data_IF_677382039771
#
_entry.id   IF_677382039771
#
_cell.length_a   1.000
_cell.length_b   1.000
_cell.length_c   1.000
_cell.angle_alpha   90.00
_cell.angle_beta   90.00
_cell.angle_gamma   90.00
#
_symmetry.space_group_name_H-M   'P 1'
#
loop_
_entity.id
_entity.type
_entity.pdbx_description
1 polymer ?
#
# COMPACT_ATOMS: atom_id res chain seq x y z
N UNK A 1 -14.30 -5.87 -15.28
CA UNK A 1 -15.44 -5.96 -14.07
C UNK A 1 -15.11 -7.06 -13.50
N UNK A 2 -14.66 -6.84 -11.76
CA UNK A 2 -14.31 -7.95 -10.88
C UNK A 2 -15.75 -8.28 -10.34
N UNK A 3 -16.85 -8.21 -10.94
CA UNK A 3 -18.18 -8.93 -10.57
C UNK A 3 -18.35 -8.29 -9.18
N UNK A 4 -17.79 -7.08 -8.73
CA UNK A 4 -18.48 -6.70 -7.57
C UNK A 4 -17.13 -6.59 -6.37
N UNK A 5 -16.55 -7.42 -6.24
CA UNK A 5 -15.33 -7.70 -5.54
C UNK A 5 -13.92 -6.88 -5.63
N UNK A 6 -14.05 -5.98 -4.19
CA UNK A 6 -13.03 -5.11 -3.85
C UNK A 6 -11.91 -5.27 -3.81
N UNK A 7 -10.59 -4.88 -5.00
CA UNK A 7 -9.32 -5.35 -4.78
C UNK A 7 -8.82 -4.44 -4.02
N UNK A 8 -7.50 -5.10 -3.22
CA UNK A 8 -6.69 -4.19 -2.55
C UNK A 8 -5.59 -3.80 -3.38
N UNK A 9 -5.40 -2.08 -3.42
CA UNK A 9 -4.60 -1.62 -4.55
C UNK A 9 -3.22 -2.08 -4.09
N UNK A 10 -3.04 -2.36 -2.97
CA UNK A 10 -1.90 -2.77 -2.51
C UNK A 10 -0.86 -4.04 -2.62
N UNK A 11 -1.74 -4.75 -3.08
CA UNK A 11 -1.53 -6.35 -2.54
C UNK A 11 -2.38 -7.02 -4.18
N UNK A 12 -3.05 -6.66 -4.63
CA UNK A 12 -3.60 -7.09 -5.67
C UNK A 12 -4.70 -8.34 -5.16
N UNK A 13 -4.91 -8.84 -4.05
CA UNK A 13 -6.25 -9.16 -3.56
C UNK A 13 -7.34 -8.70 -3.62
N UNK A 14 -8.08 -9.74 -2.88
CA UNK A 14 -9.58 -9.17 -1.94
C UNK A 14 -9.49 -8.70 -0.75
N UNK A 15 -8.49 -9.20 -0.22
CA UNK A 15 -7.98 -9.03 1.52
C UNK A 15 -7.43 -7.32 1.73
N UNK A 16 -8.28 -6.96 3.31
CA UNK A 16 -7.83 -5.90 3.32
C UNK A 16 -7.35 -6.07 5.30
N UNK A 17 -6.68 -5.20 5.95
CA UNK A 17 -6.48 -5.48 6.85
C UNK A 17 -7.44 -3.61 7.53
N UNK A 18 -8.18 -4.66 8.49
CA UNK A 18 -9.70 -3.21 9.47
C UNK A 18 -8.48 -1.79 9.51
N UNK A 19 -7.42 -2.32 9.94
CA UNK A 19 -6.22 -0.78 10.10
C UNK A 19 -5.81 -0.18 9.20
N UNK A 20 -6.06 -0.49 7.89
CA UNK A 20 -5.95 0.23 6.56
C UNK A 20 -7.38 0.48 5.65
N UNK A 21 -8.14 -0.07 6.17
CA UNK A 21 -9.41 0.86 5.44
C UNK A 21 -9.67 2.20 5.91
N UNK A 22 -11.17 3.00 4.70
CA UNK A 22 -11.00 4.24 4.78
C UNK A 22 -11.86 3.71 6.09
N UNK A 23 -12.12 4.94 6.74
CA UNK A 23 -12.38 5.08 7.86
C UNK A 23 -14.34 5.00 7.86
N UNK A 24 -15.19 5.38 6.85
CA UNK A 24 -16.42 4.80 6.30
C UNK A 24 -16.58 3.59 5.80
N UNK A 25 -15.82 3.07 5.49
CA UNK A 25 -15.94 2.07 5.30
C UNK A 25 -15.77 0.67 6.18
N UNK A 26 -14.45 1.15 7.00
CA UNK A 26 -14.53 0.43 8.57
C UNK A 26 -15.71 0.68 9.40
N UNK A 27 -16.17 1.78 9.23
CA UNK A 27 -17.56 1.73 10.37
C UNK A 27 -18.88 0.95 10.22
N UNK A 28 -18.52 0.48 8.88
CA UNK A 28 -19.99 -0.17 8.31
C UNK A 28 -19.51 -2.05 8.00
N UNK A 29 -17.94 -1.73 8.27
CA UNK A 29 -18.41 -3.61 8.52
C UNK A 29 -17.64 -4.31 9.29
N UNK A 30 -17.85 -3.25 10.39
CA UNK A 30 -16.57 -3.76 11.81
C UNK A 30 -17.19 -4.20 12.06
N UNK A 31 -18.50 -4.76 12.33
CA UNK A 31 -19.86 -5.23 13.31
C UNK A 31 -20.54 -6.60 12.20
N UNK A 32 -19.51 -6.86 10.92
CA UNK A 32 -20.24 -7.99 10.55
C UNK A 32 -20.07 -9.45 10.44
N UNK A 33 -20.71 -10.06 10.58
CA UNK A 33 -19.52 -11.28 11.12
C UNK A 33 -19.84 -11.82 9.21
N UNK A 34 -19.08 -13.16 9.03
CA UNK A 34 -19.01 -14.19 7.59
C UNK A 34 -20.17 -13.96 7.05
N UNK A 35 -20.09 -13.59 5.69
CA UNK A 35 -21.52 -13.60 4.99
C UNK A 35 -22.59 -12.58 5.10
N UNK A 36 -22.37 -11.91 5.97
CA UNK A 36 -23.24 -10.60 6.17
C UNK A 36 -22.99 -9.49 5.25
N UNK A 37 -24.57 -8.88 5.12
CA UNK A 37 -24.22 -7.40 4.45
C UNK A 37 -24.64 -6.07 5.04
N UNK A 38 -23.59 -4.98 4.46
CA UNK A 38 -23.68 -3.94 5.25
C UNK A 38 -25.41 -3.08 5.05
N UNK A 39 -25.56 -2.10 5.66
CA UNK A 39 -26.74 -1.19 5.23
C UNK A 39 -26.53 -0.29 4.25
N UNK A 40 -27.26 -0.16 3.18
CA UNK A 40 -26.91 0.94 2.63
C UNK A 40 -25.80 2.24 2.44
N UNK A 41 -25.03 2.06 2.19
CA UNK A 41 -24.20 3.33 1.66
C UNK A 41 -24.19 4.96 0.78
N UNK A 42 -24.68 5.95 1.18
CA UNK A 42 -25.16 7.09 0.65
C UNK A 42 -23.18 7.75 0.23
N UNK A 43 -22.68 7.52 -0.74
CA UNK A 43 -22.17 8.72 -1.63
C UNK A 43 -22.59 9.40 -2.56
N UNK A 44 -22.50 10.60 -1.92
CA UNK A 44 -22.24 11.77 -3.15
C UNK A 44 -21.22 12.22 -3.72
N UNK A 45 -21.52 12.21 -5.16
CA UNK A 45 -20.42 12.88 -6.21
C UNK A 45 -20.44 13.98 -5.86
N UNK A 46 -19.23 14.88 -6.63
CA UNK A 46 -19.14 16.13 -6.91
C UNK A 46 -20.20 17.07 -7.50
N UNK A 47 -20.85 16.09 -8.46
CA UNK A 47 -22.01 16.49 -9.48
C UNK A 47 -23.27 16.68 -8.23
N UNK A 48 -23.08 16.29 -7.46
CA UNK A 48 -24.79 15.87 -6.37
C UNK A 48 -25.09 14.59 -7.12
N UNK A 49 -24.92 13.92 -8.03
CA UNK A 49 -24.90 12.22 -7.80
C UNK A 49 -25.02 11.44 -6.76
N UNK A 50 -26.42 11.12 -6.15
CA UNK A 50 -26.34 9.89 -4.85
C UNK A 50 -26.09 8.46 -5.67
N UNK A 51 -24.83 8.06 -5.38
CA UNK A 51 -25.02 6.67 -5.42
C UNK A 51 -24.81 5.65 -3.90
N UNK A 52 -25.68 4.69 -4.24
CA UNK A 52 -25.84 3.84 -2.84
C UNK A 52 -25.31 2.63 -3.25
N UNK A 53 -24.16 2.09 -2.17
CA UNK A 53 -23.30 0.75 -2.49
C UNK A 53 -23.83 0.33 -1.42
N UNK A 54 -23.75 -1.01 -1.35
CA UNK A 54 -23.77 -2.02 0.03
C UNK A 54 -22.61 -3.31 -0.02
N UNK A 55 -22.03 -3.04 0.97
CA UNK A 55 -20.89 -4.11 0.99
C UNK A 55 -21.31 -5.48 1.73
N UNK A 56 -20.33 -6.50 1.38
CA UNK A 56 -20.55 -8.08 1.77
C UNK A 56 -19.54 -7.97 2.23
N UNK A 57 -19.16 -8.38 3.84
CA UNK A 57 -18.13 -9.18 4.29
C UNK A 57 -18.21 -10.93 3.67
N UNK A 58 -17.30 -11.74 3.13
CA UNK A 58 -17.61 -13.22 2.75
C UNK A 58 -16.52 -13.86 3.56
N UNK A 59 -15.65 -13.29 4.10
CA UNK A 59 -14.46 -13.72 5.44
C UNK A 59 -14.37 -12.91 6.16
N UNK A 60 -13.79 -13.18 7.17
CA UNK A 60 -12.80 -12.37 8.50
C UNK A 60 -12.19 -13.50 8.73
N UNK A 61 -10.69 -12.74 9.25
CA UNK A 61 -9.86 -13.65 9.63
C UNK A 61 -9.38 -12.99 11.22
N UNK A 62 -9.12 -13.98 11.65
CA UNK A 62 -8.42 -13.37 13.13
C UNK A 62 -6.71 -12.63 12.92
N UNK A 63 -6.09 -12.21 13.92
CA UNK A 63 -5.02 -11.51 14.07
C UNK A 63 -4.57 -12.81 14.11
N UNK A 64 -3.29 -13.09 12.90
CA UNK A 64 -2.42 -14.10 13.20
C UNK A 64 -0.76 -13.48 12.84
N UNK A 65 0.13 -14.20 13.15
CA UNK A 65 1.34 -14.43 12.44
C UNK A 65 1.38 -14.40 11.14
N UNK A 66 2.10 -14.08 10.29
CA UNK A 66 1.62 -13.95 8.84
C UNK A 66 2.15 -15.05 8.21
N UNK A 67 1.72 -15.77 7.35
CA UNK A 67 2.12 -16.95 6.55
C UNK A 67 2.30 -16.95 5.40
N UNK A 68 2.67 -18.02 4.85
CA UNK A 68 3.00 -18.13 3.20
C UNK A 68 0.99 -18.63 2.74
N UNK A 69 0.63 -19.31 3.76
CA UNK A 69 -1.03 -19.94 3.04
C UNK A 69 -1.62 -18.43 2.78
N UNK A 70 -1.82 -17.92 4.01
CA UNK A 70 -2.77 -16.53 4.26
C UNK A 70 -2.64 -15.24 3.41
N UNK A 71 -1.10 -15.45 3.71
CA UNK A 71 -0.78 -13.52 3.54
C UNK A 71 0.57 -13.81 1.95
N UNK A 72 0.28 -14.72 1.41
CA UNK A 72 1.15 -14.88 -0.03
C UNK A 72 1.65 -13.73 -0.42
N UNK A 73 0.34 -13.13 -1.01
CA UNK A 73 0.50 -11.79 -1.64
C UNK A 73 1.33 -10.36 -1.28
N UNK A 74 1.07 -10.31 0.59
CA UNK A 74 1.59 -9.19 0.93
C UNK A 74 2.65 -9.60 0.96
N UNK A 75 3.44 -10.72 1.62
CA UNK A 75 4.59 -10.95 1.67
C UNK A 75 5.36 -10.89 0.46
N UNK A 76 4.84 -11.13 -0.98
CA UNK A 76 5.15 -11.12 -2.14
C UNK A 76 5.20 -9.66 -2.66
N UNK A 77 4.51 -8.52 -2.41
CA UNK A 77 4.34 -7.50 -2.39
C UNK A 77 5.32 -6.66 -1.61
N UNK A 78 5.83 -7.17 -0.43
CA UNK A 78 6.68 -6.73 0.46
C UNK A 78 8.23 -7.18 0.16
N UNK A 79 8.26 -8.25 -0.55
CA UNK A 79 9.43 -8.97 -0.89
C UNK A 79 10.19 -7.70 -1.82
N UNK A 80 8.80 -7.87 -3.03
CA UNK A 80 9.04 -6.94 -4.19
C UNK A 80 9.45 -5.76 -4.37
N UNK A 81 9.02 -4.93 -3.19
CA UNK A 81 9.20 -3.83 -3.21
C UNK A 81 10.62 -3.43 -2.23
N UNK A 82 11.11 -4.68 -1.34
CA UNK A 82 12.10 -4.38 -1.01
C UNK A 82 13.22 -5.04 -1.79
N UNK A 83 13.21 -5.44 -2.53
CA UNK A 83 14.02 -5.96 -4.20
C UNK A 83 13.93 -4.27 -5.21
N UNK A 84 12.96 -4.01 -5.04
CA UNK A 84 13.04 -2.72 -6.16
C UNK A 84 14.06 -1.47 -5.25
N UNK A 85 14.22 -1.64 -4.11
CA UNK A 85 14.46 -0.39 -3.25
C UNK A 85 15.86 -0.97 -3.33
N UNK A 86 16.57 -2.13 -3.42
CA UNK A 86 17.96 -2.34 -3.50
C UNK A 86 18.65 -2.04 -4.85
N UNK A 87 17.08 -2.36 -5.69
CA UNK A 87 18.01 -2.05 -6.91
C UNK A 87 17.98 -0.87 -7.56
N UNK A 88 17.37 0.06 -7.08
CA UNK A 88 17.65 1.94 -7.32
C UNK A 88 18.49 2.24 -5.97
N UNK A 89 19.08 1.67 -5.19
CA UNK A 89 20.28 2.07 -4.42
C UNK A 89 21.10 2.15 -5.22
N UNK A 90 21.27 0.58 -5.34
CA UNK A 90 22.07 -0.10 -6.36
C UNK A 90 22.45 0.87 -7.71
N UNK A 91 21.70 1.60 -8.48
CA UNK A 91 21.57 2.11 -9.42
C UNK A 91 21.58 3.54 -9.15
N UNK A 92 21.53 3.78 -7.89
CA UNK A 92 21.78 5.33 -7.65
C UNK A 92 23.58 5.42 -7.43
N UNK A 93 23.93 4.47 -6.86
CA UNK A 93 25.34 4.13 -6.28
C UNK A 93 25.95 4.28 -7.80
N UNK A 94 25.52 3.71 -8.58
CA UNK A 94 26.91 3.43 -9.61
C UNK A 94 26.86 4.33 -10.65
N UNK A 95 25.56 5.22 -10.78
CA UNK A 95 25.12 6.57 -11.46
C UNK A 95 25.69 8.03 -10.68
N UNK A 96 25.97 8.11 -9.16
CA UNK A 96 27.18 8.75 -8.50
C UNK A 96 28.40 8.56 -9.12
N UNK A 97 28.95 7.46 -8.63
CA UNK A 97 30.29 7.00 -9.31
C UNK A 97 30.33 7.31 -10.87
N UNK A 98 29.55 7.25 -11.71
CA UNK A 98 29.95 7.39 -13.15
C UNK A 98 29.86 9.26 -13.33
N UNK A 99 28.65 9.90 -12.65
CA UNK A 99 28.59 11.16 -13.03
C UNK A 99 29.16 12.20 -12.13
N UNK A 100 29.59 12.94 -12.99
CA UNK A 100 30.24 14.42 -12.00
C UNK A 100 29.30 14.96 -11.78
N UNK A 101 29.29 15.26 -10.16
CA UNK A 101 28.66 16.19 -9.30
C UNK A 101 29.80 16.92 -8.44
N UNK A 102 29.36 18.23 -8.41
CA UNK A 102 29.75 19.26 -7.75
C UNK A 102 28.89 19.91 -6.90
N UNK A 103 29.20 19.54 -5.23
CA UNK A 103 28.83 19.95 -4.04
C UNK A 103 29.30 21.56 -3.89
N UNK A 104 28.80 22.37 -3.41
CA UNK A 104 29.14 24.09 -3.18
C UNK A 104 30.04 23.34 -1.63
N UNK A 105 31.11 24.35 -1.61
CA UNK A 105 31.66 24.35 -0.37
C UNK A 105 30.97 24.12 0.68
N UNK A 106 30.49 24.89 1.06
CA UNK A 106 29.38 25.45 2.14
C UNK A 106 28.27 23.85 2.52
N UNK A 107 28.39 23.49 1.51
CA UNK A 107 27.59 22.14 1.94
C UNK A 107 28.10 20.87 2.15
N UNK A 108 29.00 20.57 1.72
CA UNK A 108 30.35 19.59 1.86
C UNK A 108 30.09 18.88 3.11
N UNK A 109 30.15 19.91 4.24
CA UNK A 109 29.92 18.99 5.82
C UNK A 109 28.63 18.75 5.90
N UNK A 110 27.87 18.70 4.74
CA UNK A 110 26.45 18.38 5.28
C UNK A 110 26.56 16.54 5.40
N UNK A 111 25.90 15.97 5.93
CA UNK A 111 25.59 14.45 6.10
C UNK A 111 24.36 13.81 5.05
N UNK A 112 25.27 13.17 4.06
CA UNK A 112 24.59 13.02 2.82
C UNK A 112 24.11 11.47 2.81
N UNK A 113 23.12 11.14 2.35
CA UNK A 113 22.33 10.00 2.54
C UNK A 113 23.67 8.54 1.49
N UNK A 114 23.42 9.50 0.73
CA UNK A 114 24.51 8.45 -0.18
C UNK A 114 26.20 9.46 -0.50
N UNK A 115 26.64 9.09 -1.17
CA UNK A 115 28.36 9.58 -1.17
C UNK A 115 28.49 10.55 -2.51
N UNK A 116 28.00 11.45 -2.30
CA UNK A 116 27.64 12.56 -3.09
C UNK A 116 28.93 13.34 -3.68
N UNK A 117 29.72 13.17 -2.12
CA UNK A 117 31.21 14.17 -2.26
C UNK A 117 32.36 13.13 -2.53
N UNK A 118 32.83 13.16 -3.70
CA UNK A 118 34.04 12.20 -3.88
C UNK A 118 35.16 12.94 -3.15
N UNK A 119 35.88 12.14 -2.06
CA UNK A 119 36.89 12.77 -1.61
C UNK A 119 38.42 12.92 -2.75
#
# INVERSE_FOLDING_TARGET
FNGGILINPQTGDNRFELTNLDPVLYSQIRNLDDGEVSQPLIEEERSGLKKYKILKVSNRYDEHIANYSLDYSKIKSLALKEKQLKLIQKWMDEKIESTYVNVNKESRSCNFINSWVKK
#
